data_IF_943563787850
#
_entry.id   IF_943563787850
#
_cell.length_a   1.000
_cell.length_b   1.000
_cell.length_c   1.000
_cell.angle_alpha   90.00
_cell.angle_beta   90.00
_cell.angle_gamma   90.00
#
_symmetry.space_group_name_H-M   'P 1'
#
loop_
_entity.id
_entity.type
_entity.pdbx_description
1 polymer ?
#
# COMPACT_ATOMS: atom_id res chain seq x y z
N UNK A 1 -1.07 -9.73 -44.74
CA UNK A 1 0.10 -10.56 -43.56
C UNK A 1 0.49 -9.21 -42.42
N UNK A 2 -0.49 -8.92 -41.59
CA UNK A 2 0.10 -7.54 -40.84
C UNK A 2 1.06 -8.38 -39.74
N UNK A 3 2.24 -7.78 -39.86
CA UNK A 3 2.97 -8.26 -38.64
C UNK A 3 3.30 -6.61 -37.92
N UNK A 4 2.98 -7.22 -36.34
CA UNK A 4 3.09 -6.34 -35.49
C UNK A 4 3.81 -6.50 -33.83
N UNK A 5 4.93 -6.04 -34.03
CA UNK A 5 5.46 -6.32 -32.60
C UNK A 5 5.05 -5.48 -32.19
N UNK A 6 4.63 -5.02 -30.52
CA UNK A 6 4.45 -4.06 -30.10
C UNK A 6 4.46 -4.17 -28.28
N UNK A 7 5.95 -3.26 -28.41
CA UNK A 7 5.71 -2.57 -26.65
C UNK A 7 4.87 -1.14 -26.89
N UNK A 8 4.84 -1.11 -25.56
CA UNK A 8 3.89 0.25 -24.82
C UNK A 8 4.02 1.36 -25.49
N UNK A 9 5.14 1.58 -26.76
CA UNK A 9 5.85 2.89 -27.05
C UNK A 9 5.21 2.84 -28.83
N UNK A 10 4.63 1.79 -29.46
CA UNK A 10 4.68 1.22 -30.72
C UNK A 10 2.99 0.97 -31.07
N UNK A 11 2.46 0.98 -29.64
CA UNK A 11 0.86 1.21 -30.30
C UNK A 11 0.60 2.71 -30.59
N UNK A 12 1.03 3.99 -30.30
CA UNK A 12 0.59 4.94 -30.28
C UNK A 12 1.56 5.13 -31.79
N UNK A 13 2.78 4.57 -32.65
CA UNK A 13 2.97 5.01 -33.74
C UNK A 13 2.28 4.50 -34.83
N UNK A 14 1.59 3.50 -34.78
CA UNK A 14 0.46 3.03 -36.32
C UNK A 14 -0.58 3.49 -36.14
N UNK A 15 -0.86 4.59 -35.35
CA UNK A 15 -2.12 5.19 -35.74
C UNK A 15 -1.53 6.81 -36.43
N UNK A 16 -0.37 7.28 -36.39
CA UNK A 16 -0.03 8.36 -37.10
C UNK A 16 0.71 8.58 -38.63
N UNK A 17 0.09 7.21 -38.78
CA UNK A 17 0.91 6.77 -40.57
C UNK A 17 -0.31 6.80 -41.56
N UNK A 18 -1.33 5.99 -41.09
CA UNK A 18 -2.96 5.48 -41.83
C UNK A 18 -3.00 6.56 -42.84
N UNK A 19 -2.99 6.13 -44.04
CA UNK A 19 -3.19 7.81 -45.19
C UNK A 19 -4.99 7.89 -45.21
N UNK A 20 -5.21 8.66 -44.87
CA UNK A 20 -7.06 9.33 -44.75
C UNK A 20 -7.72 9.00 -45.55
N UNK A 21 -7.64 7.76 -46.40
CA UNK A 21 -8.35 7.66 -47.36
C UNK A 21 -9.24 5.71 -47.16
N UNK A 22 -8.74 5.66 -46.26
CA UNK A 22 -9.27 4.35 -45.76
C UNK A 22 -10.28 4.19 -44.79
N UNK A 23 -12.04 4.63 -45.37
CA UNK A 23 -12.67 4.76 -44.02
C UNK A 23 -13.20 3.21 -43.34
N UNK A 24 -13.12 2.56 -44.18
CA UNK A 24 -13.45 1.03 -43.70
C UNK A 24 -12.27 0.24 -42.54
N UNK A 25 -10.96 0.43 -42.83
CA UNK A 25 -10.28 0.36 -41.61
C UNK A 25 -10.47 0.78 -40.53
N UNK A 26 -11.24 1.99 -40.27
CA UNK A 26 -11.35 2.62 -38.33
C UNK A 26 -11.90 1.50 -37.60
N UNK A 27 -13.14 0.79 -37.46
CA UNK A 27 -13.87 0.45 -36.94
C UNK A 27 -13.08 -1.13 -36.80
N UNK A 28 -12.34 -1.82 -37.60
CA UNK A 28 -11.72 -2.88 -37.32
C UNK A 28 -10.36 -2.67 -36.49
N UNK A 29 -9.78 -1.52 -36.50
CA UNK A 29 -8.53 -0.88 -35.47
C UNK A 29 -9.05 -0.33 -34.13
N UNK A 30 -10.18 -0.27 -34.08
CA UNK A 30 -10.58 0.26 -33.02
C UNK A 30 -10.80 -1.02 -31.98
N UNK A 31 -11.64 -1.94 -32.57
CA UNK A 31 -11.95 -3.41 -32.06
C UNK A 31 -10.58 -4.44 -31.65
N UNK A 32 -9.31 -4.12 -32.14
CA UNK A 32 -8.59 -4.76 -31.84
C UNK A 32 -7.82 -4.32 -30.79
N UNK A 33 -7.55 -2.92 -30.68
CA UNK A 33 -7.20 -2.26 -29.63
C UNK A 33 -7.86 -2.34 -28.51
N UNK A 34 -9.42 -2.80 -28.38
CA UNK A 34 -10.15 -2.77 -27.27
C UNK A 34 -9.64 -4.53 -26.40
N UNK A 35 -9.69 -5.32 -27.64
CA UNK A 35 -9.39 -6.63 -27.15
C UNK A 35 -7.68 -6.31 -26.55
N UNK A 36 -7.11 -5.75 -27.23
CA UNK A 36 -5.40 -5.60 -26.46
C UNK A 36 -5.26 -4.77 -25.27
N UNK A 37 -6.35 -4.01 -25.04
CA UNK A 37 -6.60 -3.30 -23.56
C UNK A 37 -7.06 -4.51 -22.60
N UNK A 38 -8.41 -5.33 -22.67
CA UNK A 38 -8.34 -6.62 -22.07
C UNK A 38 -7.73 -7.23 -21.69
N UNK A 39 -7.15 -7.62 -22.86
CA UNK A 39 -5.47 -8.80 -22.07
C UNK A 39 -4.31 -8.21 -21.63
N UNK A 40 -4.25 -6.55 -20.90
CA UNK A 40 -3.11 -6.43 -20.75
C UNK A 40 -3.39 -6.51 -19.46
N UNK A 41 -5.21 -5.54 -18.82
CA UNK A 41 -4.98 -5.66 -18.23
C UNK A 41 -5.12 -7.52 -16.95
N UNK A 42 -5.04 -8.22 -17.60
CA UNK A 42 -4.38 -9.69 -16.73
C UNK A 42 -3.09 -10.21 -17.01
N UNK A 43 -2.47 -9.16 -16.96
CA UNK A 43 -0.42 -9.28 -17.38
C UNK A 43 -0.51 -10.27 -18.18
N UNK A 44 -1.32 -10.33 -19.39
CA UNK A 44 -0.93 -11.26 -20.44
C UNK A 44 -0.56 -10.50 -21.86
N UNK A 45 0.58 -11.09 -22.26
CA UNK A 45 1.41 -9.93 -23.71
C UNK A 45 0.30 -10.88 -24.56
N UNK A 46 -0.08 -10.21 -25.76
CA UNK A 46 -0.44 -11.02 -26.75
C UNK A 46 0.59 -10.33 -27.96
N UNK A 47 0.76 -11.49 -28.58
CA UNK A 47 2.31 -11.33 -29.50
C UNK A 47 1.60 -11.81 -30.99
N UNK A 48 0.54 -12.23 -31.01
CA UNK A 48 0.12 -12.97 -32.71
C UNK A 48 -1.62 -12.72 -32.94
N UNK A 49 -1.71 -11.88 -33.87
CA UNK A 49 -3.43 -12.18 -34.58
C UNK A 49 -3.17 -12.56 -35.95
N UNK A 50 -4.40 -13.10 -36.37
CA UNK A 50 -4.68 -13.36 -37.75
C UNK A 50 -6.23 -13.06 -37.85
N UNK A 51 -6.39 -12.00 -38.65
CA UNK A 51 -7.77 -11.83 -39.21
C UNK A 51 -7.74 -12.98 -40.60
N UNK A 52 -8.90 -13.77 -40.77
CA UNK A 52 -9.55 -14.73 -41.58
C UNK A 52 -10.58 -13.51 -42.78
N UNK A 53 -9.83 -12.93 -44.06
CA UNK A 53 -10.92 -11.89 -44.46
C UNK A 53 -12.04 -12.98 -44.98
N UNK A 54 -11.58 -14.11 -45.69
CA UNK A 54 -13.03 -15.06 -45.81
C UNK A 54 -14.60 -15.07 -45.32
N UNK A 55 -14.29 -15.07 -43.57
CA UNK A 55 -15.04 -15.80 -42.89
C UNK A 55 -15.29 -14.53 -41.85
N UNK A 56 -14.13 -13.39 -42.06
CA UNK A 56 -14.68 -12.41 -41.10
C UNK A 56 -14.65 -12.45 -39.52
N UNK A 57 -13.81 -13.64 -39.42
CA UNK A 57 -13.53 -14.07 -37.77
C UNK A 57 -11.80 -13.55 -37.15
N UNK A 58 -12.06 -13.49 -36.24
CA UNK A 58 -10.96 -13.02 -35.86
C UNK A 58 -9.95 -14.32 -34.74
N UNK A 59 -8.70 -14.76 -34.90
CA UNK A 59 -8.14 -15.87 -34.42
C UNK A 59 -6.53 -15.14 -33.08
N UNK A 60 -6.76 -15.03 -32.43
CA UNK A 60 -5.68 -14.44 -31.03
C UNK A 60 -5.15 -15.72 -30.69
N UNK A 61 -4.28 -15.59 -30.45
CA UNK A 61 -3.39 -16.54 -30.04
C UNK A 61 -2.51 -15.46 -28.90
N UNK A 62 -2.52 -16.03 -27.64
CA UNK A 62 -1.72 -15.26 -26.18
C UNK A 62 -0.71 -16.04 -25.86
N UNK A 63 0.25 -15.55 -25.58
CA UNK A 63 1.47 -16.06 -25.27
C UNK A 63 2.10 -15.55 -23.57
N UNK A 64 2.74 -16.21 -23.08
CA UNK A 64 3.46 -16.23 -21.57
C UNK A 64 4.92 -15.48 -22.12
N UNK A 65 5.26 -14.34 -21.11
CA UNK A 65 6.21 -13.61 -21.36
C UNK A 65 7.14 -13.87 -20.82
N UNK A 66 7.41 -15.30 -19.88
CA UNK A 66 8.50 -15.50 -19.11
C UNK A 66 10.02 -16.29 -19.75
N UNK A 67 11.08 -15.92 -19.64
CA UNK A 67 11.88 -16.58 -20.15
C UNK A 67 12.28 -16.82 -21.44
N UNK A 68 11.41 -16.06 -22.71
CA UNK A 68 12.52 -16.54 -24.15
C UNK A 68 12.05 -17.65 -24.38
N UNK A 69 11.70 -18.34 -23.82
CA UNK A 69 10.29 -19.60 -24.45
C UNK A 69 9.12 -19.34 -25.03
N UNK A 70 8.28 -19.39 -25.94
CA UNK A 70 6.82 -18.82 -26.47
C UNK A 70 6.01 -19.97 -26.29
N UNK A 71 5.74 -20.74 -25.04
CA UNK A 71 4.47 -21.73 -25.42
C UNK A 71 3.19 -20.56 -25.43
N UNK A 72 2.21 -21.45 -26.23
CA UNK A 72 0.71 -20.71 -26.65
C UNK A 72 0.02 -21.21 -25.62
N UNK A 73 -0.15 -20.25 -24.86
CA UNK A 73 -1.14 -20.51 -23.64
C UNK A 73 -2.77 -20.77 -23.73
N UNK A 74 -2.88 -19.87 -24.94
CA UNK A 74 -4.35 -19.70 -25.48
C UNK A 74 -4.59 -19.44 -26.66
N UNK A 75 -5.73 -20.05 -27.42
CA UNK A 75 -6.13 -19.95 -28.37
C UNK A 75 -7.77 -19.39 -28.42
N UNK A 76 -8.32 -17.86 -28.76
CA UNK A 76 -9.47 -17.69 -28.84
C UNK A 76 -10.05 -16.87 -30.69
N UNK A 77 -10.89 -17.79 -30.42
CA UNK A 77 -11.57 -17.63 -31.87
C UNK A 77 -13.24 -16.58 -31.64
N UNK A 78 -13.11 -15.43 -32.19
CA UNK A 78 -14.20 -14.76 -32.06
C UNK A 78 -14.70 -14.54 -33.62
N UNK A 79 -16.05 -14.82 -33.43
CA UNK A 79 -17.49 -14.81 -34.33
C UNK A 79 -18.30 -13.69 -34.56
N UNK A 80 -18.46 -13.33 -35.92
CA UNK A 80 -18.60 -12.07 -36.41
C UNK A 80 -20.24 -11.15 -35.48
N UNK A 81 -21.02 -12.54 -35.32
CA UNK A 81 -22.09 -12.32 -34.18
C UNK A 81 -21.30 -11.44 -32.92
N UNK A 82 -20.66 -12.22 -32.01
CA UNK A 82 -19.95 -12.03 -31.30
C UNK A 82 -19.40 -10.82 -30.79
N UNK A 83 -18.40 -10.24 -32.48
CA UNK A 83 -18.06 -9.58 -32.36
C UNK A 83 -19.58 -7.60 -32.41
N UNK A 84 -20.70 -8.51 -33.26
CA UNK A 84 -21.46 -7.24 -33.23
C UNK A 84 -21.75 -6.77 -31.78
N UNK A 85 -22.39 -7.96 -30.45
CA UNK A 85 -22.50 -8.15 -29.04
C UNK A 85 -21.26 -6.96 -28.73
N UNK A 86 -20.11 -7.57 -28.78
CA UNK A 86 -19.29 -6.36 -28.62
C UNK A 86 -19.02 -4.87 -28.75
N UNK A 87 -19.26 -4.51 -30.53
CA UNK A 87 -19.33 -3.38 -30.75
C UNK A 87 -20.84 -2.75 -29.74
N UNK A 88 -21.94 -3.57 -29.98
CA UNK A 88 -23.18 -2.76 -29.25
C UNK A 88 -23.13 -2.54 -27.68
N UNK A 89 -21.87 -3.49 -26.88
CA UNK A 89 -21.47 -2.48 -25.95
C UNK A 89 -20.91 -1.80 -25.83
N UNK A 90 -19.91 -1.35 -26.87
CA UNK A 90 -18.41 -0.54 -26.64
C UNK A 90 -19.18 0.54 -26.75
N UNK A 91 -20.33 1.17 -28.19
CA UNK A 91 -21.35 1.73 -28.71
C UNK A 91 -21.94 2.42 -27.71
N UNK A 92 -22.73 1.43 -26.58
CA UNK A 92 -22.97 2.15 -24.85
C UNK A 92 -22.18 2.85 -24.32
N UNK A 93 -21.05 2.01 -23.61
CA UNK A 93 -19.84 2.55 -23.33
C UNK A 93 -19.23 3.52 -24.17
N UNK A 94 -19.07 4.11 -24.87
CA UNK A 94 -18.75 5.68 -25.21
C UNK A 94 -19.20 6.68 -24.67
N UNK A 95 -20.13 6.82 -23.87
CA UNK A 95 -20.68 7.48 -22.76
C UNK A 95 -20.27 6.96 -21.58
N UNK A 96 -19.61 6.05 -21.14
CA UNK A 96 -19.02 5.67 -19.94
C UNK A 96 -17.97 5.81 -19.90
N UNK A 97 -17.28 6.37 -19.15
CA UNK A 97 -16.03 6.84 -18.84
C UNK A 97 -15.18 5.65 -18.32
N UNK A 98 -13.79 5.79 -18.02
CA UNK A 98 -13.07 4.85 -17.52
C UNK A 98 -13.85 3.90 -16.55
N UNK A 99 -13.44 2.52 -16.29
CA UNK A 99 -14.40 1.85 -15.37
C UNK A 99 -14.41 2.74 -13.78
N UNK A 100 -15.62 2.77 -13.32
CA UNK A 100 -15.89 3.71 -12.64
C UNK A 100 -15.44 3.42 -11.39
N UNK A 101 -14.19 4.02 -10.92
CA UNK A 101 -13.27 3.69 -9.34
C UNK A 101 -14.28 4.45 -8.69
N UNK A 102 -15.23 5.08 -9.20
CA UNK A 102 -15.59 6.43 -8.24
C UNK A 102 -16.63 6.34 -6.99
N UNK A 103 -17.11 4.88 -6.96
CA UNK A 103 -17.59 4.23 -5.60
C UNK A 103 -16.54 3.61 -4.92
N UNK A 104 -15.85 2.84 -5.12
CA UNK A 104 -14.89 1.87 -4.78
C UNK A 104 -13.84 2.76 -3.34
N UNK A 105 -13.70 2.22 -2.63
CA UNK A 105 -12.56 2.17 -1.62
C UNK A 105 -11.12 2.17 -1.70
N UNK A 106 -10.34 2.81 -2.14
CA UNK A 106 -9.19 2.23 -2.81
C UNK A 106 -8.06 2.43 -1.43
N UNK A 107 -7.22 1.21 -0.93
CA UNK A 107 -6.32 1.10 0.52
C UNK A 107 -5.18 0.20 -0.37
N UNK A 108 -4.21 0.98 -0.08
CA UNK A 108 -2.80 0.42 -0.71
C UNK A 108 -2.08 0.25 1.10
N UNK A 109 -1.83 -0.99 1.50
CA UNK A 109 -1.10 -1.87 2.06
C UNK A 109 0.16 -2.13 1.79
N UNK A 110 1.36 -1.35 2.82
CA UNK A 110 2.90 -2.20 2.78
C UNK A 110 2.99 -3.80 3.59
N UNK A 111 3.82 -3.91 3.38
CA UNK A 111 3.81 -5.68 3.60
C UNK A 111 2.74 -6.38 3.47
N UNK A 112 1.91 -6.55 3.08
CA UNK A 112 0.51 -7.34 2.37
C UNK A 112 0.77 -8.72 2.25
N UNK A 113 1.87 -9.11 2.04
CA UNK A 113 2.56 -10.52 1.64
C UNK A 113 2.30 -11.47 2.97
N UNK A 114 2.66 -11.12 4.11
CA UNK A 114 2.95 -11.89 5.26
C UNK A 114 1.95 -10.93 6.79
N UNK A 115 2.31 -12.10 7.70
CA UNK A 115 1.50 -11.44 9.00
C UNK A 115 0.87 -10.71 9.21
N UNK A 116 0.48 -9.40 9.80
CA UNK A 116 -0.55 -8.56 10.18
C UNK A 116 -0.98 -7.85 8.90
N UNK A 117 -0.47 -7.62 8.16
CA UNK A 117 -0.66 -6.63 6.54
C UNK A 117 -1.33 -7.81 5.62
N UNK A 118 -1.06 -8.92 5.73
CA UNK A 118 -1.91 -10.26 5.04
C UNK A 118 -3.50 -11.01 5.61
N UNK A 119 -3.31 -10.92 6.71
CA UNK A 119 -4.68 -11.01 7.81
C UNK A 119 -5.47 -9.66 7.33
N UNK A 120 -5.07 -8.47 7.07
CA UNK A 120 -5.54 -6.88 6.54
C UNK A 120 -6.57 -7.20 5.24
N UNK A 121 -5.13 -7.74 4.42
CA UNK A 121 -5.70 -7.96 3.18
C UNK A 121 -6.86 -9.13 3.07
N UNK A 122 -6.88 -10.24 3.74
CA UNK A 122 -7.86 -10.96 3.90
C UNK A 122 -9.42 -10.18 4.28
N UNK A 123 -9.39 -9.68 4.83
CA UNK A 123 -10.24 -9.30 5.80
C UNK A 123 -11.19 -8.09 4.72
N UNK A 124 -10.24 -7.14 3.94
CA UNK A 124 -10.29 -6.07 3.03
C UNK A 124 -11.57 -6.99 1.96
N UNK A 125 -10.87 -8.11 1.40
CA UNK A 125 -10.87 -9.39 0.31
C UNK A 125 -12.75 -9.54 0.25
N UNK A 126 -12.64 -10.13 2.03
CA UNK A 126 -13.57 -10.79 2.38
C UNK A 126 -14.83 -11.13 3.11
N UNK A 127 -14.80 -9.70 3.80
CA UNK A 127 -15.82 -9.19 4.76
C UNK A 127 -15.99 -7.76 4.33
N UNK A 128 -15.40 -7.20 3.39
CA UNK A 128 -15.81 -6.05 3.38
C UNK A 128 -16.26 -6.17 1.54
N UNK A 129 -16.79 -4.27 1.56
CA UNK A 129 -17.12 -4.67 -0.61
C UNK A 129 -16.74 -3.39 -0.91
N UNK A 130 -16.93 -3.36 -1.98
CA UNK A 130 -16.53 -2.13 -2.79
C UNK A 130 -15.01 -1.54 -2.57
N UNK A 131 -13.93 -2.56 -2.22
CA UNK A 131 -12.40 -2.22 -2.17
C UNK A 131 -12.03 -2.14 -3.21
N UNK A 132 -10.73 -1.67 -3.36
CA UNK A 132 -9.33 -2.16 -4.44
C UNK A 132 -8.37 -2.25 -3.44
N UNK A 133 -7.67 -2.94 -3.32
CA UNK A 133 -6.95 -3.76 -1.88
C UNK A 133 -5.30 -3.65 -2.71
N UNK A 134 -4.55 -2.46 -2.77
CA UNK A 134 -3.05 -2.79 -3.22
C UNK A 134 -2.06 -3.03 -2.19
N UNK A 135 -1.95 -4.60 -2.35
CA UNK A 135 -0.67 -5.19 -1.69
C UNK A 135 0.27 -4.80 -2.09
N UNK A 136 1.08 -3.71 -1.03
CA UNK A 136 2.69 -3.39 -1.22
C UNK A 136 3.86 -4.38 -1.18
N UNK A 137 4.34 -5.24 -1.77
CA UNK A 137 5.14 -6.53 -0.93
C UNK A 137 6.56 -6.19 -2.19
N UNK A 138 7.82 -6.93 -1.65
CA UNK A 138 9.32 -7.22 -2.13
C UNK A 138 9.10 -8.58 -2.60
N UNK A 139 8.29 -9.26 -2.51
CA UNK A 139 8.00 -10.45 -3.79
C UNK A 139 6.92 -10.86 -3.91
N UNK A 140 6.70 -10.04 -5.21
CA UNK A 140 5.25 -10.55 -5.74
C UNK A 140 4.95 -11.64 -5.84
N UNK A 141 5.61 -13.02 -6.52
CA UNK A 141 4.75 -14.09 -6.78
C UNK A 141 4.90 -14.72 -5.48
N UNK A 142 5.72 -14.74 -4.47
CA UNK A 142 5.43 -15.33 -3.15
C UNK A 142 4.26 -14.76 -2.59
N UNK A 143 4.15 -13.37 -2.55
CA UNK A 143 3.14 -12.71 -1.74
C UNK A 143 1.22 -13.12 -2.85
N UNK A 144 1.46 -13.52 -4.05
CA UNK A 144 0.42 -13.35 -4.62
C UNK A 144 -0.19 -15.03 -3.92
N UNK A 145 1.15 -16.26 -3.96
CA UNK A 145 0.82 -17.34 -3.37
C UNK A 145 -0.30 -16.96 -2.42
N UNK A 146 0.87 -16.46 -1.22
CA UNK A 146 0.27 -16.39 0.41
C UNK A 146 -1.47 -16.15 0.59
N UNK A 147 -1.47 -14.76 -0.27
CA UNK A 147 -2.87 -13.99 -0.42
C UNK A 147 -3.98 -14.86 -1.25
N UNK A 148 -3.71 -15.94 -2.38
CA UNK A 148 -4.46 -16.74 -2.73
C UNK A 148 -4.91 -18.05 -1.96
N UNK A 149 -3.64 -18.78 -1.25
CA UNK A 149 -3.88 -19.71 -0.31
C UNK A 149 -5.15 -19.47 0.93
N UNK A 150 -4.93 -18.12 1.22
CA UNK A 150 -5.63 -17.19 2.24
C UNK A 150 -6.90 -17.06 2.31
N UNK A 151 -7.17 -16.15 0.58
CA UNK A 151 -8.56 -15.51 0.52
C UNK A 151 -8.76 -16.67 -0.74
N UNK A 152 -9.97 -17.34 -0.54
CA UNK A 152 -10.61 -18.50 -1.28
C UNK A 152 -11.21 -17.56 -2.53
N UNK A 153 -11.68 -17.30 -2.16
CA UNK A 153 -12.96 -16.11 -2.99
C UNK A 153 -12.65 -14.69 -2.41
N UNK A 154 -12.66 -13.79 -3.37
CA UNK A 154 -12.89 -12.38 -3.10
C UNK A 154 -14.06 -12.10 -3.00
N UNK A 155 -14.84 -10.71 -2.07
CA UNK A 155 -16.30 -10.74 -2.20
C UNK A 155 -16.55 -9.89 -3.49
N UNK A 156 -17.85 -9.43 -3.97
CA UNK A 156 -18.02 -9.02 -4.87
C UNK A 156 -18.05 -7.55 -4.55
N UNK A 157 -17.67 -6.96 -5.99
CA UNK A 157 -16.97 -5.71 -5.89
C UNK A 157 -15.85 -5.45 -5.36
N UNK A 158 -14.74 -6.52 -4.79
CA UNK A 158 -13.46 -6.24 -4.42
C UNK A 158 -12.68 -6.99 -5.19
N UNK A 159 -11.83 -5.65 -5.63
CA UNK A 159 -10.57 -6.19 -6.45
C UNK A 159 -9.29 -6.23 -5.95
N UNK A 160 -8.56 -7.40 -6.12
CA UNK A 160 -7.06 -7.76 -5.41
C UNK A 160 -5.97 -6.68 -6.34
N UNK A 161 -4.74 -5.56 -6.47
CA UNK A 161 -3.64 -5.81 -6.86
C UNK A 161 -2.45 -5.99 -5.53
N UNK A 162 -1.59 -6.69 -6.73
CA UNK A 162 0.13 -6.95 -5.83
C UNK A 162 0.68 -6.33 -6.56
N UNK A 163 1.34 -5.37 -5.70
CA UNK A 163 2.40 -4.45 -6.46
C UNK A 163 4.09 -4.62 -5.36
N UNK A 164 5.17 -4.08 -6.38
CA UNK A 164 6.29 -4.60 -5.89
C UNK A 164 6.90 -3.16 -5.58
N UNK A 165 7.07 -3.19 -3.91
CA UNK A 165 7.08 -2.26 -3.05
C UNK A 165 8.20 -2.34 -1.81
N UNK A 166 9.09 -1.69 -1.97
CA UNK A 166 10.33 -1.66 -1.05
C UNK A 166 10.22 -0.42 -0.02
N UNK A 167 10.07 -0.66 1.08
CA UNK A 167 10.69 0.57 1.95
C UNK A 167 12.31 1.19 1.98
N UNK A 168 12.73 0.38 1.79
CA UNK A 168 14.41 0.26 1.31
C UNK A 168 14.21 0.87 -0.01
N UNK A 169 13.96 1.30 -1.02
CA UNK A 169 14.39 1.23 -2.20
C UNK A 169 13.33 2.91 -2.90
N UNK A 170 13.61 3.85 -2.65
CA UNK A 170 13.11 5.33 -2.73
C UNK A 170 12.42 4.64 -4.39
N UNK A 171 13.20 4.20 -5.66
CA UNK A 171 12.05 4.29 -6.66
C UNK A 171 11.48 3.33 -6.58
N UNK A 172 11.34 2.19 -5.74
CA UNK A 172 10.18 1.33 -5.48
C UNK A 172 8.98 1.88 -4.95
N UNK A 173 9.32 2.69 -4.27
CA UNK A 173 7.94 3.53 -3.92
C UNK A 173 7.52 4.15 -4.76
N UNK A 174 8.32 5.35 -5.16
CA UNK A 174 8.02 6.26 -6.34
C UNK A 174 7.43 5.47 -7.43
N UNK A 175 7.86 4.95 -7.67
CA UNK A 175 6.96 3.72 -9.04
C UNK A 175 5.78 3.30 -7.93
N UNK A 176 5.20 2.81 -7.44
CA UNK A 176 4.09 2.15 -6.74
C UNK A 176 3.16 3.79 -6.38
N UNK A 177 3.78 4.97 -6.21
CA UNK A 177 3.22 6.12 -5.95
C UNK A 177 2.62 6.66 -7.83
N UNK A 178 3.44 6.57 -8.39
CA UNK A 178 2.86 7.06 -10.02
C UNK A 178 2.25 5.95 -10.31
N UNK A 179 2.16 4.51 -9.75
CA UNK A 179 1.62 3.35 -10.50
C UNK A 179 -0.51 3.62 -10.40
N UNK A 180 0.00 4.05 -8.53
CA UNK A 180 -1.74 4.34 -8.13
C UNK A 180 -2.36 5.49 -8.73
N UNK A 181 -1.31 6.91 -8.83
CA UNK A 181 -1.72 7.92 -9.57
C UNK A 181 -2.13 7.80 -10.93
N UNK A 182 -1.61 7.33 -11.91
CA UNK A 182 -2.02 6.83 -13.09
C UNK A 182 -3.33 5.89 -13.41
N UNK A 183 -3.47 4.79 -12.92
CA UNK A 183 -4.05 3.56 -12.27
C UNK A 183 -5.51 4.29 -11.79
N UNK A 184 -5.78 5.14 -10.77
CA UNK A 184 -6.81 5.12 -9.61
C UNK A 184 -6.94 6.84 -9.40
N UNK A 185 -5.72 7.70 -9.90
CA UNK A 185 -5.96 8.85 -9.78
C UNK A 185 -6.44 9.31 -8.27
N UNK A 186 -6.41 8.17 -7.17
CA UNK A 186 -6.26 8.80 -5.98
C UNK A 186 -5.84 7.62 -5.17
N UNK A 187 -5.39 8.17 -3.86
CA UNK A 187 -6.17 7.02 -2.89
C UNK A 187 -6.76 7.21 -1.44
N UNK A 188 -7.21 6.48 -1.15
CA UNK A 188 -8.30 6.81 -0.30
C UNK A 188 -7.77 6.11 1.22
N UNK A 189 -7.09 4.99 0.93
CA UNK A 189 -6.18 4.72 2.61
C UNK A 189 -4.62 4.13 2.47
N UNK A 190 -3.82 5.04 3.29
CA UNK A 190 -2.52 4.27 3.33
C UNK A 190 -2.37 3.53 4.47
N UNK A 191 -1.97 2.05 4.54
CA UNK A 191 -1.88 1.70 5.84
C UNK A 191 -0.14 1.44 5.90
N UNK A 192 0.53 2.06 6.20
CA UNK A 192 2.03 1.81 6.60
C UNK A 192 2.50 0.43 8.00
N UNK A 193 2.30 -0.74 7.17
CA UNK A 193 2.43 -2.17 7.59
C UNK A 193 4.06 -2.26 8.33
N UNK A 194 4.70 -2.39 6.92
CA UNK A 194 6.14 -3.18 6.90
C UNK A 194 6.82 -2.72 7.81
N UNK A 195 7.57 -3.43 8.39
CA UNK A 195 8.91 -3.12 9.62
C UNK A 195 9.43 -3.85 9.65
N UNK A 196 11.18 -3.90 9.87
CA UNK A 196 11.60 -5.05 10.41
C UNK A 196 12.19 -5.02 12.06
N UNK A 197 12.38 -5.84 12.41
CA UNK A 197 12.66 -6.10 14.00
C UNK A 197 13.95 -6.50 14.31
N UNK A 198 14.63 -7.27 13.29
CA UNK A 198 16.07 -8.13 13.55
C UNK A 198 16.93 -7.72 12.37
N UNK A 199 17.78 -6.46 12.99
CA UNK A 199 18.87 -6.17 12.45
C UNK A 199 19.70 -5.20 12.87
N UNK A 200 20.74 -4.56 12.72
CA UNK A 200 21.49 -2.90 13.43
C UNK A 200 20.52 -1.97 13.05
N UNK A 201 20.69 -0.94 14.37
CA UNK A 201 19.87 -0.11 14.40
C UNK A 201 20.04 0.89 12.90
N UNK A 202 20.44 0.94 12.66
CA UNK A 202 20.83 1.90 11.27
C UNK A 202 19.71 1.36 10.00
N UNK A 203 19.55 -0.20 10.13
CA UNK A 203 18.95 -0.91 8.84
C UNK A 203 17.33 -0.92 9.69
N UNK A 204 17.37 -0.73 10.72
CA UNK A 204 16.11 -0.64 11.41
C UNK A 204 15.73 0.41 10.97
N UNK A 205 16.19 1.16 11.41
CA UNK A 205 15.08 2.62 10.88
C UNK A 205 15.17 3.60 9.69
N UNK A 206 16.22 2.95 9.00
CA UNK A 206 15.64 3.18 7.83
C UNK A 206 14.88 2.69 7.17
N UNK A 207 14.63 1.26 7.60
CA UNK A 207 13.24 0.78 7.38
C UNK A 207 11.95 0.98 7.92
N UNK A 208 11.67 1.28 9.09
CA UNK A 208 10.50 1.25 9.97
C UNK A 208 10.33 2.86 10.32
N UNK A 209 11.11 3.74 9.73
CA UNK A 209 11.03 5.63 10.09
C UNK A 209 11.29 5.52 8.85
N UNK A 210 12.65 5.79 7.95
CA UNK A 210 12.51 6.92 6.90
C UNK A 210 11.88 6.08 5.66
N UNK A 211 11.99 5.17 5.34
CA UNK A 211 11.12 4.16 4.46
C UNK A 211 10.10 4.62 4.51
N UNK A 212 9.13 4.80 5.49
CA UNK A 212 7.83 4.69 5.63
C UNK A 212 7.54 6.22 5.53
N UNK A 213 8.54 7.10 6.20
CA UNK A 213 8.59 8.92 5.74
C UNK A 213 8.41 9.00 4.41
N UNK A 214 9.45 8.53 3.55
CA UNK A 214 9.50 8.40 1.97
C UNK A 214 8.16 8.31 1.21
N UNK A 215 7.43 7.09 2.20
CA UNK A 215 6.26 6.70 1.37
C UNK A 215 4.98 7.33 1.63
N UNK A 216 4.95 8.14 2.93
CA UNK A 216 3.76 8.92 3.15
C UNK A 216 3.99 10.30 2.29
N UNK A 217 5.41 10.66 1.95
CA UNK A 217 5.77 11.64 1.33
C UNK A 217 4.92 11.80 0.09
N UNK A 218 5.24 10.09 -0.81
CA UNK A 218 5.10 10.05 -2.59
C UNK A 218 3.18 9.95 -2.13
N UNK A 219 2.51 9.29 -1.05
CA UNK A 219 1.22 9.15 -1.15
C UNK A 219 0.43 9.90 -0.99
N UNK A 220 0.77 10.92 0.06
CA UNK A 220 0.40 11.92 0.26
C UNK A 220 -0.74 12.88 -0.53
N UNK A 221 0.03 13.26 -1.52
CA UNK A 221 -0.63 13.94 -2.58
C UNK A 221 -1.38 13.16 -3.54
N UNK A 222 -1.76 12.21 -3.37
CA UNK A 222 -3.10 10.97 -3.62
C UNK A 222 -4.14 11.08 -2.78
N UNK A 223 -3.81 10.66 -1.11
CA UNK A 223 -4.78 11.09 -0.09
C UNK A 223 -5.43 12.44 -0.24
N UNK A 224 -4.82 13.54 -0.08
CA UNK A 224 -5.36 14.89 -0.59
C UNK A 224 -6.43 15.09 -2.04
N UNK A 225 -6.42 13.88 -2.77
CA UNK A 225 -7.48 13.94 -3.79
C UNK A 225 -8.62 12.78 -3.14
N UNK A 226 -8.35 12.34 -1.74
CA UNK A 226 -10.12 11.45 -1.78
C UNK A 226 -10.78 12.06 -0.72
N UNK A 227 -12.07 11.75 -0.72
CA UNK A 227 -13.23 12.09 0.18
C UNK A 227 -13.19 12.01 1.43
N UNK A 228 -12.49 11.11 1.76
CA UNK A 228 -12.54 10.07 2.90
C UNK A 228 -11.05 9.78 3.14
N UNK A 229 -9.90 10.17 3.53
CA UNK A 229 -8.51 10.03 3.12
C UNK A 229 -7.68 9.48 4.55
N UNK A 230 -7.41 8.14 4.82
CA UNK A 230 -6.95 7.56 5.90
C UNK A 230 -5.65 7.65 5.29
N UNK A 231 -4.51 7.92 7.02
CA UNK A 231 -2.95 7.34 6.71
C UNK A 231 -3.03 6.68 8.17
N UNK A 232 -2.86 5.62 8.71
CA UNK A 232 -2.76 4.38 9.45
C UNK A 232 -1.09 4.45 9.46
N UNK A 233 -0.55 4.30 10.47
CA UNK A 233 0.63 3.89 11.21
C UNK A 233 0.71 2.99 11.83
N UNK A 234 1.11 1.44 11.74
CA UNK A 234 1.09 0.17 12.43
C UNK A 234 2.75 0.47 13.41
N UNK A 235 2.80 0.95 14.26
CA UNK A 235 3.10 1.63 15.59
C UNK A 235 3.20 0.16 16.47
N UNK A 236 3.72 0.43 17.31
CA UNK A 236 3.84 -0.58 18.84
C UNK A 236 3.28 0.29 20.08
N UNK A 237 2.74 -0.35 21.11
CA UNK A 237 2.68 -0.49 22.44
C UNK A 237 4.08 -0.25 23.15
N UNK A 238 4.87 -0.66 22.49
CA UNK A 238 6.42 -0.34 22.84
C UNK A 238 6.91 0.80 22.29
N UNK A 239 6.64 1.66 21.64
CA UNK A 239 6.70 2.86 21.35
C UNK A 239 6.85 3.86 22.74
N UNK A 240 5.29 3.90 23.57
CA UNK A 240 4.75 4.19 24.78
C UNK A 240 5.49 3.71 25.63
N UNK A 241 5.81 2.94 25.79
CA UNK A 241 6.75 1.90 27.07
C UNK A 241 7.83 2.76 27.06
N UNK A 242 8.85 2.74 25.85
CA UNK A 242 9.89 2.83 25.37
C UNK A 242 9.57 4.39 26.28
N UNK A 243 8.45 5.66 25.50
CA UNK A 243 8.86 6.87 26.13
C UNK A 243 8.73 6.99 27.56
N UNK A 244 7.92 6.33 27.94
CA UNK A 244 7.44 5.66 29.49
C UNK A 244 8.68 5.66 30.68
N UNK A 245 9.61 5.06 29.80
CA UNK A 245 11.06 4.75 30.49
C UNK A 245 12.19 5.67 30.07
N UNK A 246 12.21 6.29 29.26
CA UNK A 246 13.62 7.14 29.34
C UNK A 246 13.62 8.26 29.88
N UNK A 247 14.83 9.17 30.71
CA UNK A 247 14.97 9.81 31.79
C UNK A 247 14.28 10.92 31.03
N UNK A 248 13.33 11.58 32.43
CA UNK A 248 13.20 12.96 32.50
C UNK A 248 13.75 13.68 31.15
N UNK A 249 14.73 13.96 31.32
CA UNK A 249 15.28 15.35 30.27
C UNK A 249 15.61 14.44 29.23
N UNK A 250 15.55 13.31 28.62
CA UNK A 250 15.19 12.64 27.33
C UNK A 250 13.85 13.02 26.77
N UNK A 251 13.14 12.23 27.77
CA UNK A 251 11.28 12.39 27.70
C UNK A 251 10.95 13.72 27.33
N UNK A 252 11.56 14.93 27.65
CA UNK A 252 11.24 16.38 26.83
C UNK A 252 11.73 16.57 26.01
N UNK A 253 12.40 15.67 24.86
CA UNK A 253 12.50 16.03 23.60
C UNK A 253 12.06 15.12 22.75
N UNK A 254 11.81 13.71 23.49
CA UNK A 254 10.55 13.71 22.64
C UNK A 254 8.94 13.44 22.53
N UNK A 255 8.81 13.63 23.82
CA UNK A 255 6.93 13.72 23.95
C UNK A 255 6.78 15.38 23.40
N UNK A 256 7.03 15.55 22.01
CA UNK A 256 6.62 16.78 21.68
C UNK A 256 6.16 16.70 20.33
N UNK A 257 5.20 17.46 19.57
CA UNK A 257 4.41 17.18 18.43
C UNK A 257 4.88 18.41 17.50
N UNK A 258 5.75 19.15 17.80
CA UNK A 258 6.13 20.23 16.93
C UNK A 258 7.76 20.36 16.48
N UNK A 259 8.17 19.12 16.90
CA UNK A 259 9.73 18.95 16.62
C UNK A 259 9.78 18.96 15.05
N UNK A 260 10.86 20.06 14.94
CA UNK A 260 11.20 20.06 13.13
C UNK A 260 12.50 18.83 12.80
N UNK A 261 12.43 18.78 11.18
CA UNK A 261 13.15 18.19 10.51
C UNK A 261 15.05 17.90 11.00
N UNK A 262 15.40 18.93 11.31
CA UNK A 262 16.78 19.01 11.64
C UNK A 262 16.69 18.54 13.20
N UNK A 263 15.95 19.22 14.22
CA UNK A 263 16.04 18.13 15.80
C UNK A 263 15.53 16.81 15.52
N UNK A 264 14.56 16.42 14.93
CA UNK A 264 14.48 14.77 14.62
C UNK A 264 15.81 13.88 14.00
N UNK A 265 16.33 14.43 13.27
CA UNK A 265 17.54 14.29 12.57
C UNK A 265 18.52 14.07 13.74
N UNK A 266 18.70 15.19 14.72
CA UNK A 266 19.30 15.09 15.96
C UNK A 266 19.03 14.12 16.84
N UNK A 267 17.86 13.58 16.94
CA UNK A 267 17.49 13.01 18.02
C UNK A 267 18.26 11.38 17.44
N UNK A 268 18.10 11.26 16.01
CA UNK A 268 18.50 9.97 15.46
C UNK A 268 20.04 10.01 15.74
N UNK A 269 20.55 10.58 14.76
CA UNK A 269 22.17 10.97 15.45
C UNK A 269 22.49 10.40 16.60
N UNK A 270 21.92 11.26 17.96
CA UNK A 270 21.82 11.16 18.71
C UNK A 270 21.97 9.42 19.58
N UNK A 271 20.85 8.69 18.68
CA UNK A 271 20.63 7.37 18.98
C UNK A 271 21.84 6.17 18.07
N UNK A 272 22.61 6.38 16.60
CA UNK A 272 23.42 5.92 16.69
C UNK A 272 25.06 5.72 16.97
N UNK A 273 24.93 7.10 18.13
CA UNK A 273 26.08 7.97 18.41
C UNK A 273 25.74 6.60 19.74
N UNK A 274 25.08 6.72 20.54
CA UNK A 274 24.54 5.55 21.33
C UNK A 274 25.06 3.97 20.64
N UNK A 275 24.51 3.42 19.83
CA UNK A 275 24.32 2.36 19.42
C UNK A 275 25.86 1.95 19.25
N UNK A 276 26.55 2.61 17.95
CA UNK A 276 27.98 2.97 17.94
C UNK A 276 28.83 2.46 19.09
N UNK A 277 28.77 3.53 20.53
CA UNK A 277 29.22 2.94 21.69
C UNK A 277 28.64 1.52 22.16
N UNK A 278 27.62 1.10 21.84
CA UNK A 278 26.52 0.24 22.80
C UNK A 278 26.59 0.99 24.11
N UNK A 279 26.07 1.80 24.12
CA UNK A 279 26.22 3.13 25.42
C UNK A 279 24.10 3.63 25.37
N UNK A 280 23.26 2.78 25.39
CA UNK A 280 22.06 3.23 25.22
C UNK A 280 21.49 3.95 26.92
N UNK A 281 21.95 3.15 27.51
CA UNK A 281 22.23 3.53 28.94
C UNK A 281 22.02 5.43 29.20
N UNK A 282 23.18 6.03 29.15
CA UNK A 282 23.11 6.92 29.22
C UNK A 282 21.72 7.98 29.06
N UNK A 283 21.53 7.89 27.84
CA UNK A 283 20.45 8.38 26.97
C UNK A 283 19.17 8.10 27.06
N UNK A 284 18.85 6.53 27.18
CA UNK A 284 17.56 6.14 27.38
C UNK A 284 17.27 5.34 28.42
N UNK A 285 18.31 5.11 29.47
CA UNK A 285 18.07 4.28 30.49
C UNK A 285 17.92 3.24 30.17
N UNK A 286 16.64 2.35 30.73
CA UNK A 286 16.56 0.99 30.40
C UNK A 286 15.82 1.04 29.43
N UNK A 287 14.68 1.66 28.65
CA UNK A 287 13.76 1.76 28.22
C UNK A 287 14.38 0.63 26.88
N UNK A 288 15.67 1.19 26.23
CA UNK A 288 16.35 0.40 25.23
C UNK A 288 16.35 -1.22 25.45
N UNK A 289 16.94 -1.80 27.00
CA UNK A 289 16.98 -3.03 27.00
C UNK A 289 15.99 -3.66 27.92
N UNK A 290 14.90 -3.09 27.99
CA UNK A 290 13.72 -3.64 28.90
C UNK A 290 12.44 -4.03 27.30
N UNK A 291 12.43 -3.04 26.18
CA UNK A 291 11.52 -2.97 25.35
C UNK A 291 11.69 -3.39 24.08
N UNK A 292 12.48 -4.75 24.16
CA UNK A 292 12.83 -4.82 22.60
C UNK A 292 14.15 -4.21 22.01
N UNK A 293 14.63 -3.45 22.09
CA UNK A 293 16.10 -3.27 21.76
C UNK A 293 15.18 -2.24 20.35
N UNK A 294 16.86 -1.83 19.37
CA UNK A 294 16.31 -0.91 18.41
C UNK A 294 14.85 -1.45 17.33
N UNK A 295 14.32 -1.97 18.29
CA UNK A 295 12.92 -1.99 17.24
C UNK A 295 11.57 -1.04 17.95
N UNK A 296 11.76 -1.48 19.36
CA UNK A 296 11.11 -0.97 20.62
C UNK A 296 11.25 0.50 20.52
N UNK A 297 12.91 0.92 20.09
CA UNK A 297 13.12 2.37 19.90
C UNK A 297 12.79 2.81 18.66
N UNK A 298 12.90 2.33 17.87
CA UNK A 298 12.41 2.21 16.19
C UNK A 298 10.88 2.61 15.90
N UNK A 299 9.54 2.60 16.72
CA UNK A 299 8.56 2.92 16.67
C UNK A 299 8.28 3.61 17.81
N UNK A 300 9.06 4.06 19.16
CA UNK A 300 8.95 5.19 19.79
C UNK A 300 9.35 6.53 19.00
N UNK A 301 10.55 6.28 17.77
CA UNK A 301 10.74 7.46 16.84
C UNK A 301 9.62 7.45 15.87
N UNK A 302 9.24 6.42 15.19
CA UNK A 302 8.68 6.51 14.22
C UNK A 302 6.73 7.24 14.84
N UNK A 303 6.45 7.20 16.26
CA UNK A 303 5.31 7.92 17.23
C UNK A 303 5.45 9.80 16.75
N UNK A 304 6.63 9.89 16.86
CA UNK A 304 7.37 11.29 16.92
C UNK A 304 7.19 11.98 15.60
N UNK A 305 7.83 11.26 14.48
CA UNK A 305 7.64 11.51 13.29
C UNK A 305 5.88 11.88 12.91
N UNK A 306 5.55 10.73 13.08
CA UNK A 306 4.05 10.77 12.74
C UNK A 306 2.81 11.43 13.59
N UNK A 307 3.58 12.23 14.67
CA UNK A 307 2.79 13.04 15.66
C UNK A 307 3.27 14.54 15.01
N UNK A 308 4.83 14.83 14.40
CA UNK A 308 5.23 15.97 13.81
C UNK A 308 4.55 16.23 12.60
N UNK A 309 4.15 14.92 11.33
CA UNK A 309 3.71 14.59 10.21
C UNK A 309 2.04 15.13 10.90
N UNK A 310 1.78 14.63 11.78
CA UNK A 310 -0.08 14.93 11.96
C UNK A 310 -0.22 16.60 12.29
N UNK A 311 0.91 17.50 13.10
CA UNK A 311 1.01 18.56 13.13
C UNK A 311 1.06 19.54 12.10
N UNK A 312 1.51 18.91 10.84
CA UNK A 312 1.65 19.35 9.61
C UNK A 312 0.59 19.58 8.70
N UNK A 313 -0.34 18.01 8.53
CA UNK A 313 -1.37 17.81 8.49
C UNK A 313 -2.67 19.21 8.94
N UNK A 314 -2.87 18.89 10.18
CA UNK A 314 -3.46 19.87 10.83
C UNK A 314 -3.06 21.05 10.40
N UNK A 315 -2.41 22.07 10.28
CA UNK A 315 -1.93 23.22 9.91
C UNK A 315 -2.26 23.25 8.35
N UNK A 316 -1.90 22.50 7.36
CA UNK A 316 -2.54 22.84 5.99
C UNK A 316 -3.96 22.52 5.78
N UNK A 317 -4.86 21.87 7.00
CA UNK A 317 -6.44 21.87 6.75
C UNK A 317 -6.79 23.13 6.94
N UNK A 318 -6.39 24.23 8.27
CA UNK A 318 -6.37 25.56 8.66
C UNK A 318 -6.84 26.34 7.17
N UNK A 319 -5.86 25.92 6.02
CA UNK A 319 -5.92 26.90 4.65
C UNK A 319 -7.23 26.25 3.54
N UNK A 320 -7.98 25.95 3.57
CA UNK A 320 -9.12 25.87 2.74
C UNK A 320 -9.45 25.23 2.02
N UNK A 321 -8.08 24.62 1.28
CA UNK A 321 -8.17 23.97 0.42
C UNK A 321 -7.98 22.21 1.10
N UNK A 322 -7.88 22.08 1.75
CA UNK A 322 -7.48 20.41 1.91
C UNK A 322 -8.80 20.22 3.15
N UNK A 323 -9.28 19.27 2.06
CA UNK A 323 -10.53 17.94 2.79
C UNK A 323 -9.35 16.72 3.20
N UNK A 324 -9.10 17.63 5.13
CA UNK A 324 -8.35 16.59 5.23
C UNK A 324 -8.15 15.17 5.71
N UNK A 325 -6.78 15.09 5.91
CA UNK A 325 -6.05 13.47 6.18
C UNK A 325 -6.52 13.16 7.68
N UNK A 326 -7.17 12.04 8.02
CA UNK A 326 -7.21 10.99 9.16
C UNK A 326 -5.24 10.58 9.32
N UNK A 327 -5.12 11.06 10.16
CA UNK A 327 -3.86 10.11 10.24
C UNK A 327 -3.51 9.92 11.76
N UNK A 328 -3.78 8.31 11.82
CA UNK A 328 -3.55 7.15 13.16
C UNK A 328 -2.62 6.73 13.24
N UNK A 329 -1.83 6.18 14.55
CA UNK A 329 -0.92 5.73 14.97
C UNK A 329 -2.46 4.38 15.86
N UNK A 330 -1.29 2.92 15.11
CA UNK A 330 -1.84 2.19 15.99
C UNK A 330 -1.32 0.84 16.45
N UNK A 331 -1.00 0.59 17.38
CA UNK A 331 -0.33 -0.60 18.20
C UNK A 331 -1.66 -1.82 17.75
N UNK A 332 -1.21 -2.77 17.05
CA UNK A 332 -2.09 -4.28 16.87
C UNK A 332 -2.41 -5.04 17.96
N UNK A 333 -1.47 -4.76 19.05
CA UNK A 333 -1.62 -6.31 20.52
C UNK A 333 -0.65 -6.60 19.92
N UNK A 334 -0.28 -7.54 20.98
CA UNK A 334 1.22 -8.30 21.17
C UNK A 334 0.51 -9.69 20.36
N UNK A 335 0.80 -9.87 19.00
CA UNK A 335 -0.11 -11.12 18.34
C UNK A 335 1.26 -12.00 17.51
N UNK A 336 0.40 -13.47 17.38
CA UNK A 336 1.57 -14.15 17.11
C UNK A 336 1.46 -14.59 15.73
N UNK A 337 2.82 -13.86 15.61
CA UNK A 337 3.27 -13.41 13.82
C UNK A 337 5.02 -14.06 13.63
N UNK A 338 5.52 -14.30 12.40
CA UNK A 338 6.75 -14.60 12.21
C UNK A 338 7.58 -14.05 13.06
N UNK A 339 6.91 -11.90 13.11
CA UNK A 339 8.42 -11.17 13.82
C UNK A 339 8.53 -11.49 15.78
N UNK A 340 7.30 -12.50 16.04
CA UNK A 340 7.03 -12.91 17.48
C UNK A 340 7.90 -13.77 17.57
N UNK A 341 7.82 -14.99 16.30
CA UNK A 341 8.12 -16.11 16.66
C UNK A 341 7.23 -16.97 16.90
N UNK A 342 5.69 -16.37 16.12
CA UNK A 342 4.37 -16.97 16.87
C UNK A 342 3.53 -16.80 18.37
N UNK A 343 4.71 -15.99 18.91
CA UNK A 343 3.93 -15.72 20.63
C UNK A 343 3.54 -14.92 20.58
N UNK A 344 2.37 -14.41 21.34
CA UNK A 344 1.33 -13.33 21.59
C UNK A 344 0.04 -13.90 21.97
N UNK A 345 -0.72 -13.40 22.90
CA UNK A 345 -2.34 -13.98 23.08
C UNK A 345 -3.07 -13.54 22.46
N UNK A 346 -2.64 -12.60 21.23
CA UNK A 346 -3.48 -12.20 19.85
C UNK A 346 -3.58 -13.39 18.55
N UNK A 347 -4.08 -13.67 18.19
CA UNK A 347 -4.21 -14.02 16.40
C UNK A 347 -3.53 -12.78 15.66
N UNK A 348 -2.81 -12.86 14.02
CA UNK A 348 -2.59 -12.20 13.12
C UNK A 348 -3.89 -11.51 12.93
N UNK A 349 -5.18 -12.44 13.13
CA UNK A 349 -6.35 -11.51 12.47
C UNK A 349 -6.38 -10.64 13.33
N UNK A 350 -6.69 -10.38 14.48
CA UNK A 350 -7.27 -10.07 15.45
C UNK A 350 -6.40 -8.38 15.63
N UNK A 351 -4.78 -8.37 15.12
CA UNK A 351 -4.02 -7.62 15.22
C UNK A 351 -4.61 -6.55 13.87
N UNK A 352 -4.89 -7.36 12.89
CA UNK A 352 -5.55 -6.70 11.50
C UNK A 352 -6.74 -6.21 11.29
N UNK A 353 -7.75 -6.69 12.48
CA UNK A 353 -8.56 -5.74 12.75
C UNK A 353 -8.67 -4.34 13.84
N UNK A 354 -7.49 -4.52 14.75
CA UNK A 354 -7.12 -3.35 15.23
C UNK A 354 -6.44 -1.92 13.91
N UNK A 355 -5.98 -2.67 13.23
CA UNK A 355 -5.21 -2.05 11.87
C UNK A 355 -6.69 -1.79 11.30
N UNK A 356 -7.51 -2.05 10.75
CA UNK A 356 -8.64 -1.53 9.80
C UNK A 356 -9.44 -1.28 10.62
N UNK A 357 -10.20 -0.83 12.22
CA UNK A 357 -10.57 0.02 12.47
C UNK A 357 -9.84 1.48 13.02
N UNK A 358 -8.42 1.52 12.32
CA UNK A 358 -7.62 2.82 12.40
C UNK A 358 -8.21 3.60 11.41
N UNK A 359 -8.81 2.87 10.13
CA UNK A 359 -8.70 3.54 8.85
C UNK A 359 -10.22 3.89 9.04
N UNK A 360 -10.64 4.01 10.37
CA UNK A 360 -12.29 4.82 10.54
C UNK A 360 -12.25 6.00 11.54
N UNK A 361 -10.86 6.56 11.83
CA UNK A 361 -10.99 7.20 13.05
C UNK A 361 -11.37 8.58 11.87
N UNK A 362 -12.01 9.36 13.28
CA UNK A 362 -12.68 10.58 12.06
C UNK A 362 -11.00 11.88 12.46
N UNK A 363 -11.04 12.67 11.09
CA UNK A 363 -10.42 13.92 10.95
C UNK A 363 -10.00 14.54 12.11
N UNK A 364 -11.07 14.73 13.13
CA UNK A 364 -10.33 15.51 14.62
C UNK A 364 -10.16 14.92 15.58
N UNK A 365 -9.84 13.61 15.08
CA UNK A 365 -8.61 12.66 16.15
C UNK A 365 -7.25 12.52 15.46
N UNK A 366 -6.86 13.34 14.94
CA UNK A 366 -5.64 12.59 13.78
C UNK A 366 -4.53 12.83 14.27
N UNK A 367 -3.33 11.67 14.57
CA UNK A 367 -2.34 12.32 15.40
C UNK A 367 -2.18 11.76 16.93
N UNK A 368 -3.88 11.13 17.05
CA UNK A 368 -4.14 10.28 17.89
C UNK A 368 -2.88 8.65 17.59
N UNK A 369 -2.90 7.62 19.21
CA UNK A 369 -2.57 6.76 18.93
C UNK A 369 -3.43 6.19 19.25
N UNK A 370 -3.67 4.34 19.54
CA UNK A 370 -5.14 3.14 19.23
C UNK A 370 -4.27 2.17 19.67
N UNK A 371 -5.07 1.57 20.74
CA UNK A 371 -4.47 -0.29 21.15
C UNK A 371 -6.02 -0.49 21.28
N UNK A 372 -6.36 -1.53 20.83
CA UNK A 372 -7.19 -2.40 21.20
C UNK A 372 -8.90 -1.59 21.26
N UNK A 373 -8.74 -0.33 19.59
CA UNK A 373 -10.04 0.31 19.99
C UNK A 373 -10.29 1.23 20.91
N UNK A 374 -9.09 1.37 22.03
CA UNK A 374 -8.72 2.61 22.97
C UNK A 374 -8.11 3.27 22.65
N UNK A 375 -7.93 4.62 23.22
CA UNK A 375 -6.93 5.32 23.08
C UNK A 375 -5.23 5.08 23.67
N UNK A 376 -4.61 5.03 23.31
CA UNK A 376 -2.86 4.63 23.60
C UNK A 376 -2.36 5.98 23.92
N UNK A 377 -1.93 6.51 25.31
CA UNK A 377 -1.38 7.63 25.51
C UNK A 377 0.19 7.09 24.68
N UNK A 378 0.83 8.68 24.67
CA UNK A 378 1.98 8.24 23.82
C UNK A 378 3.55 7.75 24.78
N UNK A 379 3.38 8.05 25.74
CA UNK A 379 3.95 7.64 27.29
C UNK A 379 3.37 7.09 28.23
N UNK A 380 3.52 5.77 28.54
CA UNK A 380 2.92 4.83 29.99
C UNK A 380 4.08 4.16 30.56
N UNK A 381 3.90 3.83 31.62
CA UNK A 381 4.15 2.80 32.45
C UNK A 381 4.22 1.48 32.37
N UNK A 382 4.37 0.58 32.57
CA UNK A 382 4.33 -1.34 32.74
C UNK A 382 2.71 -1.42 32.65
N UNK A 383 2.74 -0.33 34.11
CA UNK A 383 1.31 -0.77 34.88
C UNK A 383 0.62 -0.52 34.22
N UNK A 384 0.48 0.79 33.88
CA UNK A 384 -0.71 1.93 32.88
C UNK A 384 -0.91 0.94 31.49
N UNK A 385 0.00 0.15 30.91
CA UNK A 385 -0.09 0.05 29.88
C UNK A 385 -1.07 -1.65 29.64
N UNK A 386 -0.65 -2.39 31.08
CA UNK A 386 -1.27 -4.08 31.82
C UNK A 386 -2.58 -3.36 31.65
N UNK A 387 -2.73 -1.98 32.65
CA UNK A 387 -4.12 -2.14 32.69
C UNK A 387 -5.00 -1.66 31.87
N UNK A 388 -4.65 -0.69 30.81
CA UNK A 388 -5.16 -0.53 29.16
C UNK A 388 -6.14 -1.88 28.94
N UNK A 389 -4.45 -2.53 28.93
CA UNK A 389 -5.10 -3.93 27.73
C UNK A 389 -5.97 -5.04 28.60
N UNK A 390 -5.92 -5.18 29.87
CA UNK A 390 -7.08 -5.91 30.88
C UNK A 390 -8.58 -5.28 30.54
N UNK A 391 -8.72 -3.94 30.18
CA UNK A 391 -9.82 -3.76 29.64
C UNK A 391 -10.49 -4.05 28.46
N UNK A 392 -9.41 -4.72 27.25
CA UNK A 392 -10.26 -4.78 26.16
C UNK A 392 -10.04 -6.40 26.16
#
# INVERSE_FOLDING_TARGET
MIFAFADSSHVTSLFRNTPSSCSAMKPKLSLLASILEFFYFWGTTVRYYRHNREKDNFHVQCFDRDNGKHDLIRQVFISRTEVATVQESIATNHHNSMPSFENKRIVFISGGGRGLALQAVKILLTEERDQIVIAGVRSVEASKRAIQELVPSIAEGNLLEVVAFDLTDKASIEKAAQHVESTYGRLDVLISSAAIATSDARTIFATNIYGTAIADEAFIPLLEKSRDAHLVEVTSGLASLCLGAVPPQTKEKFDRDDISHDEFEQLVQDYYNAAEKNDYATLYGDAHAKFYGDYGMSKMFLNVYARALAQKIKSKEKSEILKGISLSLVCPGYCATDLTYHQGPRSAEDGARSILTSTRVPISQTGQAWTYGHHLPFSVTTVEYDELVAKC
#
